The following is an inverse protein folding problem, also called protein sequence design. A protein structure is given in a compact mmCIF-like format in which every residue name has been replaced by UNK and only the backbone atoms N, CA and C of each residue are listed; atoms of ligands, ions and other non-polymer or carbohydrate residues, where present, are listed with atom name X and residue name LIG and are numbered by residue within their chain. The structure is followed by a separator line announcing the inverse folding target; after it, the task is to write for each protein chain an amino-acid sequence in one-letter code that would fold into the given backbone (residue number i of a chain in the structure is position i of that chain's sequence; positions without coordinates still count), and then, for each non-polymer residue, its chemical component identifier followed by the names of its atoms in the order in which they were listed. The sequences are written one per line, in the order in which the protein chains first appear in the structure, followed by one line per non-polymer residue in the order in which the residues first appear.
data_IF_200659647769
#
_entry.id   IF_200659647769
#
_cell.length_a   1.000
_cell.length_b   1.000
_cell.length_c   1.000
_cell.angle_alpha   90.00
_cell.angle_beta   90.00
_cell.angle_gamma   90.00
#
_symmetry.space_group_name_H-M   'P 1'
#
loop_
_entity.id
_entity.type
_entity.pdbx_description
1 polymer ?
#
# COMPACT_ATOMS: atom_id res chain seq x y z
N UNK A 1 18.54 10.98 11.80
CA UNK A 1 19.67 11.94 11.53
C UNK A 1 20.10 12.22 9.95
N UNK A 2 19.91 13.36 9.47
CA UNK A 2 20.40 13.36 8.00
C UNK A 2 21.44 13.46 8.31
N UNK A 3 22.60 12.55 7.51
CA UNK A 3 23.23 12.26 7.85
C UNK A 3 23.89 13.85 6.15
N UNK A 4 24.75 14.57 6.76
CA UNK A 4 25.39 15.43 5.60
C UNK A 4 26.04 15.24 4.56
N UNK A 5 25.70 15.20 3.46
CA UNK A 5 26.52 14.71 2.25
C UNK A 5 27.57 15.53 2.33
N UNK A 6 28.85 14.69 2.05
CA UNK A 6 30.42 15.51 1.46
C UNK A 6 30.15 16.28 0.08
N UNK A 7 30.84 17.55 0.17
CA UNK A 7 31.17 18.27 -0.91
C UNK A 7 31.41 17.40 -2.49
N UNK A 8 32.18 16.37 -2.27
CA UNK A 8 32.42 15.24 -3.52
C UNK A 8 30.82 14.52 -3.62
N UNK A 9 30.04 13.79 -2.78
CA UNK A 9 28.93 13.41 -2.89
C UNK A 9 27.75 14.28 -3.86
N UNK A 10 28.05 16.16 -3.01
CA UNK A 10 26.94 16.92 -3.72
C UNK A 10 27.17 16.91 -5.26
N UNK A 11 28.43 17.29 -5.54
CA UNK A 11 29.44 17.79 -6.64
C UNK A 11 28.72 16.33 -7.46
N UNK A 12 28.74 15.18 -7.33
CA UNK A 12 28.29 14.29 -8.02
C UNK A 12 26.70 13.69 -8.45
N UNK A 13 26.10 14.38 -6.95
CA UNK A 13 24.48 14.47 -7.30
C UNK A 13 24.15 15.48 -8.37
N UNK A 14 25.39 16.76 -8.42
CA UNK A 14 24.88 17.89 -9.17
C UNK A 14 25.00 17.20 -10.95
N UNK A 15 26.51 16.89 -10.94
CA UNK A 15 26.45 15.69 -12.43
C UNK A 15 25.24 15.09 -13.14
N UNK A 16 25.00 14.07 -12.04
CA UNK A 16 23.79 13.35 -12.32
C UNK A 16 22.70 14.01 -12.60
N UNK A 17 21.94 15.44 -12.00
CA UNK A 17 21.13 16.23 -12.17
C UNK A 17 21.05 16.41 -13.90
N UNK A 18 22.24 17.07 -14.02
CA UNK A 18 22.87 17.79 -14.90
C UNK A 18 22.69 16.83 -16.36
N UNK A 19 23.23 15.56 -16.65
CA UNK A 19 22.71 14.62 -17.33
C UNK A 19 21.12 14.15 -17.52
N UNK A 20 20.49 14.11 -16.28
CA UNK A 20 19.03 13.77 -16.41
C UNK A 20 18.64 15.04 -17.05
N UNK A 21 18.62 15.98 -16.88
CA UNK A 21 18.33 17.61 -17.54
C UNK A 21 18.42 17.30 -19.29
N UNK A 22 19.67 17.35 -19.17
CA UNK A 22 20.14 16.93 -20.79
C UNK A 22 19.32 15.92 -21.52
N UNK A 23 18.85 14.77 -21.31
CA UNK A 23 18.45 13.86 -21.49
C UNK A 23 17.08 14.20 -22.42
N UNK A 24 16.21 15.05 -20.91
CA UNK A 24 15.10 15.54 -21.06
C UNK A 24 14.77 16.46 -22.20
N UNK A 25 15.95 17.20 -22.55
CA UNK A 25 15.88 18.41 -23.37
C UNK A 25 15.78 17.39 -24.83
N UNK A 26 16.79 16.55 -24.77
CA UNK A 26 17.09 15.59 -25.92
C UNK A 26 15.60 14.97 -26.39
N UNK A 27 14.53 15.08 -25.41
CA UNK A 27 13.22 14.26 -25.48
C UNK A 27 13.96 12.28 -25.70
N UNK A 28 14.77 12.07 -24.81
CA UNK A 28 15.47 11.21 -24.72
C UNK A 28 15.81 10.21 -23.06
N UNK A 29 14.62 11.44 -22.59
CA UNK A 29 14.43 11.28 -20.97
C UNK A 29 13.42 10.44 -21.61
N UNK A 30 14.08 9.11 -20.16
CA UNK A 30 12.90 7.86 -20.22
C UNK A 30 10.78 8.33 -19.79
N UNK A 31 9.54 8.23 -20.69
CA UNK A 31 9.05 8.49 -20.50
C UNK A 31 8.24 8.10 -18.61
N UNK A 32 7.40 8.94 -18.45
CA UNK A 32 6.27 8.88 -17.41
C UNK A 32 6.51 6.79 -16.84
N UNK A 33 6.01 6.58 -18.16
CA UNK A 33 5.90 4.82 -17.82
C UNK A 33 7.07 4.36 -17.83
N UNK A 34 8.46 4.42 -18.33
CA UNK A 34 9.35 3.99 -18.47
C UNK A 34 9.75 4.17 -17.20
N UNK A 35 10.18 5.61 -16.38
CA UNK A 35 10.27 5.94 -15.15
C UNK A 35 9.66 5.16 -14.34
N UNK A 36 8.24 5.11 -14.00
CA UNK A 36 7.48 3.82 -13.32
C UNK A 36 8.22 2.50 -13.43
N UNK A 37 8.24 2.16 -14.56
CA UNK A 37 8.53 0.61 -14.76
C UNK A 37 9.76 0.24 -14.10
N UNK A 38 10.75 1.26 -14.21
CA UNK A 38 12.26 1.36 -13.63
C UNK A 38 11.89 1.89 -12.36
N UNK A 39 11.42 2.41 -11.49
CA UNK A 39 11.16 2.59 -10.21
C UNK A 39 10.33 1.72 -9.32
N UNK A 40 10.80 0.25 -8.97
CA UNK A 40 10.68 -0.06 -7.82
C UNK A 40 8.92 -0.47 -8.31
N UNK A 41 9.05 -2.04 -8.71
CA UNK A 41 7.54 -3.04 -8.70
C UNK A 41 7.44 -3.33 -6.90
N UNK A 42 6.39 -3.38 -6.01
CA UNK A 42 6.73 -3.28 -5.44
C UNK A 42 6.40 -4.87 -5.24
N UNK A 43 7.33 -5.10 -4.30
CA UNK A 43 7.41 -6.60 -4.01
C UNK A 43 6.42 -7.30 -3.58
N UNK A 44 5.76 -8.00 -2.85
CA UNK A 44 4.68 -8.70 -2.47
C UNK A 44 4.21 -10.23 -2.67
N UNK A 45 3.38 -10.62 -1.55
CA UNK A 45 3.30 -11.89 -1.30
C UNK A 45 1.73 -12.25 -1.60
N UNK A 46 0.74 -12.57 -2.54
CA UNK A 46 -0.70 -12.90 -1.73
C UNK A 46 -0.57 -14.17 -1.31
N UNK A 47 -1.25 -13.34 -0.03
CA UNK A 47 -1.37 -14.47 1.26
C UNK A 47 -2.74 -15.15 1.27
N UNK A 48 -3.73 -14.55 0.71
CA UNK A 48 -5.57 -15.16 0.62
C UNK A 48 -6.25 -14.62 -0.44
N UNK A 49 -6.99 -15.04 -1.02
CA UNK A 49 -7.72 -14.97 -1.81
C UNK A 49 -9.03 -15.12 -1.62
N UNK A 50 -9.98 -14.02 -1.58
CA UNK A 50 -11.43 -14.05 -1.26
C UNK A 50 -12.37 -13.96 -2.50
N UNK A 51 -13.78 -13.52 -2.10
CA UNK A 51 -15.03 -13.49 -3.18
C UNK A 51 -14.75 -11.91 -3.63
N UNK A 52 -13.88 -12.15 -4.28
CA UNK A 52 -13.29 -11.12 -6.11
C UNK A 52 -12.17 -10.13 -5.25
N UNK A 53 -11.69 -10.17 -4.00
CA UNK A 53 -10.68 -9.67 -3.59
C UNK A 53 -9.60 -10.39 -3.11
N UNK A 54 -8.46 -9.67 -2.97
CA UNK A 54 -7.13 -10.24 -2.51
C UNK A 54 -6.19 -9.22 -1.32
N UNK A 55 -6.06 -10.34 -0.48
CA UNK A 55 -5.13 -9.80 0.57
C UNK A 55 -3.67 -10.01 0.27
N UNK A 56 -2.66 -9.62 0.54
CA UNK A 56 -1.35 -9.61 0.17
C UNK A 56 -0.34 -9.09 1.43
N UNK A 57 0.83 -9.58 1.55
CA UNK A 57 2.01 -9.06 2.46
C UNK A 57 2.55 -8.21 1.12
N UNK A 58 2.85 -7.30 2.04
CA UNK A 58 3.87 -6.19 1.23
C UNK A 58 4.62 -5.42 2.07
N UNK A 59 5.59 -4.65 1.81
CA UNK A 59 6.87 -4.02 2.59
C UNK A 59 6.33 -2.74 2.54
N UNK A 60 5.60 -2.20 0.76
CA UNK A 60 5.85 -0.52 0.77
C UNK A 60 4.37 -0.44 0.62
N UNK A 61 3.55 0.46 1.08
CA UNK A 61 2.23 1.62 -0.01
C UNK A 61 1.91 1.39 -0.96
N UNK A 62 2.67 1.65 -1.83
CA UNK A 62 2.91 1.78 -3.06
C UNK A 62 2.36 0.75 -3.90
N UNK A 63 2.22 -0.98 -3.61
CA UNK A 63 1.72 -1.87 -4.43
C UNK A 63 0.14 -2.03 -4.63
N UNK A 64 -0.40 -0.67 -4.12
CA UNK A 64 -1.66 -0.47 -4.37
C UNK A 64 -1.76 -0.40 -5.97
N UNK A 65 -1.06 0.63 -6.27
CA UNK A 65 -0.68 0.63 -7.49
C UNK A 65 -0.97 -0.22 -8.79
N UNK A 66 0.37 -0.80 -8.36
CA UNK A 66 0.59 -2.07 -8.80
C UNK A 66 -0.42 -3.00 -9.11
N UNK A 67 -1.08 -3.43 -8.11
CA UNK A 67 -2.33 -4.09 -7.68
C UNK A 67 -3.40 -4.10 -8.76
N UNK A 68 -3.80 -2.78 -8.76
CA UNK A 68 -4.86 -2.14 -9.96
C UNK A 68 -4.68 -2.29 -10.71
N UNK A 69 -3.64 -2.13 -11.27
CA UNK A 69 -2.81 -2.26 -13.05
C UNK A 69 -3.07 -3.39 -13.33
N UNK A 70 -2.62 -4.63 -12.13
CA UNK A 70 -3.03 -5.96 -12.69
C UNK A 70 -4.40 -6.47 -12.41
N UNK A 71 -5.47 -5.50 -12.43
CA UNK A 71 -6.20 -5.87 -12.69
C UNK A 71 -7.33 -6.05 -10.99
N UNK A 72 -6.39 -6.33 -10.27
CA UNK A 72 -6.76 -7.18 -8.94
C UNK A 72 -7.75 -5.37 -7.85
N UNK A 73 -9.10 -4.78 -8.05
CA UNK A 73 -9.76 -3.63 -7.61
C UNK A 73 -10.00 -3.61 -6.11
N UNK A 74 -10.35 -4.96 -5.17
CA UNK A 74 -10.32 -4.97 -4.09
C UNK A 74 -8.94 -5.35 -3.10
N UNK A 75 -8.80 -4.71 -2.20
CA UNK A 75 -7.38 -5.22 -1.85
C UNK A 75 -7.25 -5.01 -0.59
N UNK A 76 -6.59 -6.05 0.22
CA UNK A 76 -5.86 -6.13 1.71
C UNK A 76 -4.20 -6.05 1.64
N UNK A 77 -3.78 -5.16 2.40
CA UNK A 77 -2.69 -5.17 2.27
C UNK A 77 -2.36 -5.65 3.64
N UNK A 78 -1.23 -6.39 4.36
CA UNK A 78 -0.94 -6.39 5.49
C UNK A 78 0.90 -6.23 5.68
N UNK A 79 0.98 -5.62 6.34
CA UNK A 79 2.72 -4.96 6.74
C UNK A 79 3.25 -6.14 8.51
N UNK A 80 3.89 -6.53 9.09
CA UNK A 80 4.14 -7.01 10.17
C UNK A 80 5.22 -5.74 10.32
N UNK A 81 5.20 -5.33 11.58
CA UNK A 81 5.56 -3.81 12.52
C UNK A 81 6.97 -5.08 12.97
N UNK A 82 8.38 -4.21 13.55
CA UNK A 82 8.62 -5.00 14.57
C UNK A 82 8.04 -5.22 15.74
N UNK A 83 7.12 -4.38 16.65
CA UNK A 83 6.49 -4.66 17.78
C UNK A 83 5.69 -5.79 17.68
N UNK A 84 5.71 -6.44 16.91
CA UNK A 84 4.98 -7.97 16.44
C UNK A 84 3.49 -7.43 15.82
N UNK A 85 2.74 -5.75 15.65
CA UNK A 85 1.80 -5.87 15.20
C UNK A 85 1.86 -5.83 14.11
N UNK A 86 0.48 -5.67 13.21
CA UNK A 86 0.43 -5.89 11.83
C UNK A 86 -0.42 -4.32 11.18
N UNK A 87 0.49 -3.78 10.33
CA UNK A 87 -0.82 -2.67 9.64
C UNK A 87 -1.21 -3.31 8.41
N UNK A 88 -2.20 -2.97 8.61
CA UNK A 88 -3.42 -2.96 7.26
C UNK A 88 -3.81 -2.05 7.22
N UNK A 89 -3.94 -2.17 5.50
CA UNK A 89 -5.17 -1.31 4.58
C UNK A 89 -6.12 -2.15 3.67
N UNK A 90 -7.45 -1.81 3.91
CA UNK A 90 -8.42 -2.33 2.87
C UNK A 90 -8.91 -1.30 2.08
N UNK A 91 -8.49 -1.52 0.65
CA UNK A 91 -8.71 -0.35 -0.29
C UNK A 91 -9.78 -1.05 -1.63
N UNK A 92 -10.11 -0.30 -2.24
CA UNK A 92 -11.06 -0.34 -3.64
C UNK A 92 -10.37 0.49 -4.83
N UNK A 93 -10.33 0.44 -5.57
CA UNK A 93 -9.70 0.98 -6.89
C UNK A 93 -10.72 2.63 -7.15
N UNK A 94 -11.74 2.31 -6.64
CA UNK A 94 -12.76 3.55 -7.10
C UNK A 94 -13.90 3.30 -5.92
N UNK A 95 -14.95 4.21 -5.86
CA UNK A 95 -16.24 3.98 -5.40
C UNK A 95 -17.16 3.06 -6.46
N UNK A 96 -16.72 3.04 -7.67
CA UNK A 96 -17.84 2.46 -8.84
C UNK A 96 -17.16 1.16 -8.49
N UNK A 97 -16.25 0.48 -7.58
CA UNK A 97 -16.09 -0.55 -7.66
C UNK A 97 -17.02 -1.27 -6.10
N UNK A 98 -18.31 -2.28 -6.83
CA UNK A 98 -19.33 -3.11 -5.66
C UNK A 98 -18.20 -4.18 -5.08
N UNK A 99 -19.14 -4.40 -4.48
CA UNK A 99 -19.54 -5.52 -3.14
C UNK A 99 -17.52 -5.51 -2.41
N UNK A 100 -17.19 -4.48 -1.69
CA UNK A 100 -16.07 -4.23 -0.98
C UNK A 100 -16.31 -3.10 -0.24
N UNK A 101 -17.67 -2.92 0.30
CA UNK A 101 -18.11 -1.08 0.90
C UNK A 101 -16.98 -1.25 2.10
N UNK A 102 -15.98 -0.46 1.82
CA UNK A 102 -14.47 -0.22 2.92
C UNK A 102 -15.29 0.43 4.49
N UNK A 103 -16.56 1.44 4.18
CA UNK A 103 -16.52 1.37 5.69
C UNK A 103 -17.56 0.42 6.78
N UNK A 104 -18.33 -0.80 5.84
CA UNK A 104 -18.99 -1.53 6.67
C UNK A 104 -18.51 -2.42 6.83
N UNK A 105 -16.73 -2.75 6.12
CA UNK A 105 -15.74 -3.76 6.91
C UNK A 105 -15.21 -3.28 7.49
N UNK A 106 -14.84 -2.17 7.70
CA UNK A 106 -14.17 -1.74 9.08
C UNK A 106 -14.80 -1.21 10.42
N UNK A 107 -16.36 -1.51 10.13
CA UNK A 107 -17.32 -1.44 11.32
C UNK A 107 -17.41 -2.91 11.85
N UNK A 108 -16.87 -4.04 11.37
CA UNK A 108 -17.11 -5.32 11.01
C UNK A 108 -15.49 -5.38 12.48
N UNK A 109 -14.70 -5.04 11.81
CA UNK A 109 -13.54 -5.12 12.77
C UNK A 109 -13.62 -4.33 13.86
N UNK A 110 -14.14 -3.58 13.81
CA UNK A 110 -14.31 -2.72 14.97
C UNK A 110 -15.11 -3.34 16.03
N UNK A 111 -16.08 -4.32 15.50
CA UNK A 111 -16.40 -5.00 16.66
C UNK A 111 -15.75 -6.25 17.47
N UNK A 112 -14.86 -6.41 16.74
CA UNK A 112 -13.60 -7.62 17.16
C UNK A 112 -12.49 -6.28 17.90
N UNK A 113 -11.83 -5.76 17.00
CA UNK A 113 -10.87 -4.73 17.87
C UNK A 113 -10.96 -3.12 17.20
N UNK A 114 -11.28 -2.34 18.38
CA UNK A 114 -11.48 -1.02 17.97
C UNK A 114 -10.71 -0.29 17.55
N UNK A 115 -10.75 0.55 16.58
CA UNK A 115 -9.85 1.63 16.43
C UNK A 115 -9.41 1.75 14.61
N UNK A 116 -10.10 0.72 13.98
CA UNK A 116 -9.95 0.72 12.30
C UNK A 116 -10.58 2.47 11.79
N UNK A 117 -10.39 2.33 10.79
CA UNK A 117 -11.16 4.09 10.36
C UNK A 117 -10.18 4.08 8.76
N UNK A 118 -10.61 5.43 8.11
CA UNK A 118 -11.01 5.00 6.88
C UNK A 118 -11.59 6.21 6.34
N UNK A 119 -11.58 5.91 5.17
CA UNK A 119 -13.07 7.12 3.81
C UNK A 119 -13.28 5.63 2.97
N UNK A 120 -14.58 6.32 2.22
CA UNK A 120 -15.12 5.28 1.45
C UNK A 120 -14.29 4.61 0.69
N UNK A 121 -13.31 4.59 0.01
CA UNK A 121 -12.29 4.10 -0.66
C UNK A 121 -11.21 3.24 0.03
N UNK A 122 -10.21 3.81 1.06
CA UNK A 122 -9.55 3.46 1.61
C UNK A 122 -9.31 3.53 3.24
N UNK A 123 -8.93 2.32 4.00
CA UNK A 123 -8.98 2.65 5.38
C UNK A 123 -8.06 1.39 5.71
N UNK A 124 -7.96 1.54 7.48
CA UNK A 124 -6.73 0.56 7.79
C UNK A 124 -7.22 0.64 9.13
N UNK A 125 -6.02 0.01 9.58
CA UNK A 125 -5.67 -0.57 11.08
C UNK A 125 -5.83 0.54 12.34
N UNK A 126 -5.91 -0.23 13.21
CA UNK A 126 -5.95 1.03 14.37
C UNK A 126 -4.31 1.74 14.56
N UNK A 127 -4.81 3.38 14.84
CA UNK A 127 -3.37 3.55 15.14
C UNK A 127 -3.07 4.02 17.00
N UNK A 128 -2.70 2.90 17.24
CA UNK A 128 -2.54 3.01 19.64
C UNK A 128 -1.64 4.21 19.65
N UNK A 129 -2.13 4.66 20.88
CA UNK A 129 -1.09 5.66 21.16
C UNK A 129 0.18 5.18 21.90
N UNK A 130 0.59 3.86 21.65
CA UNK A 130 1.78 3.15 22.17
C UNK A 130 2.69 3.07 20.45
N UNK A 131 1.98 3.65 19.52
CA UNK A 131 2.35 3.72 18.27
C UNK A 131 2.17 2.43 17.58
N UNK A 132 1.72 1.10 18.49
CA UNK A 132 1.37 -0.40 18.04
C UNK A 132 0.39 -0.38 16.63
N UNK A 133 0.11 -0.87 15.61
CA UNK A 133 -0.89 -1.19 14.86
C UNK A 133 -1.71 -2.55 15.34
N UNK A 134 -2.71 -3.12 14.78
CA UNK A 134 -3.09 -4.04 14.72
C UNK A 134 -2.88 -5.47 15.77
N UNK A 135 -3.22 -5.93 16.77
CA UNK A 135 -2.60 -7.59 17.05
C UNK A 135 -3.40 -8.59 16.69
N UNK A 136 -4.43 -8.16 15.30
CA UNK A 136 -5.16 -9.44 14.33
C UNK A 136 -4.17 -9.86 13.60
N UNK A 137 -3.78 -11.19 13.74
CA UNK A 137 -3.58 -12.00 12.62
C UNK A 137 -4.48 -11.98 11.30
N UNK A 138 -3.25 -12.02 10.08
CA UNK A 138 -3.83 -12.41 8.76
C UNK A 138 -5.33 -13.06 8.59
N UNK A 139 -5.18 -14.00 9.08
CA UNK A 139 -6.32 -15.30 8.85
C UNK A 139 -7.42 -14.45 9.54
N UNK A 140 -7.25 -13.75 10.62
CA UNK A 140 -8.59 -13.64 11.22
C UNK A 140 -9.13 -12.25 10.67
N UNK A 141 -8.42 -11.31 10.65
CA UNK A 141 -8.37 -10.41 9.28
C UNK A 141 -9.10 -10.63 8.03
N UNK A 142 -8.80 -11.88 7.61
CA UNK A 142 -9.45 -12.34 6.55
C UNK A 142 -10.60 -12.96 6.58
N UNK A 143 -11.24 -13.46 7.64
CA UNK A 143 -12.61 -14.49 7.87
C UNK A 143 -13.36 -13.13 7.99
N UNK A 144 -12.97 -11.83 8.72
CA UNK A 144 -13.71 -11.24 9.00
C UNK A 144 -13.70 -10.63 7.97
N UNK A 145 -13.12 -9.93 7.27
CA UNK A 145 -13.76 -9.23 5.78
C UNK A 145 -14.60 -9.96 4.98
N UNK A 146 -13.90 -11.77 4.72
CA UNK A 146 -14.76 -12.54 4.05
C UNK A 146 -16.08 -12.52 4.06
N UNK A 147 -16.49 -12.86 5.52
CA UNK A 147 -17.39 -12.81 5.77
C UNK A 147 -18.66 -11.41 5.63
N UNK A 148 -17.74 -10.06 5.84
CA UNK A 148 -18.50 -9.14 5.42
C UNK A 148 -18.73 -8.58 4.40
N UNK A 149 -18.16 -9.29 3.02
CA UNK A 149 -18.17 -9.26 1.40
C UNK A 149 -19.56 -9.59 1.17
N UNK A 150 -20.78 -8.87 0.36
CA UNK A 150 -22.14 -8.84 0.34
C UNK A 150 -21.95 -9.21 -0.93
N UNK A 151 -22.08 -10.09 -1.56
CA UNK A 151 -22.98 -10.53 -3.32
C UNK A 151 -24.24 -10.08 -3.80
#
# INVERSE_FOLDING_TARGET
TYERMSPEELLGLIDEIGERFEKLLRGEAPSEQELRKAEVRAEYEVLYEGTGWTMVRAADPHVLFDLYEKGIERIVTCRHQSDGSFAYTLARKSDFVDFFDVPSLLAELNKVEPGWGGASTIGGAPRNPDGSRSRLPPATVFEIIEQGVQR
#
